data_IF_187493806186
#
_entry.id   IF_187493806186
#
_cell.length_a   1.000
_cell.length_b   1.000
_cell.length_c   1.000
_cell.angle_alpha   90.00
_cell.angle_beta   90.00
_cell.angle_gamma   90.00
#
_symmetry.space_group_name_H-M   'P 1'
#
loop_
_entity.id
_entity.type
_entity.pdbx_description
1 polymer ?
#
# COMPACT_ATOMS: atom_id res chain seq x y z
N UNK A 1 -2.87 8.53 26.01
CA UNK A 1 -4.28 9.18 25.59
C UNK A 1 -4.27 10.16 26.97
N UNK A 2 -4.01 11.50 26.42
CA UNK A 2 -4.58 12.69 27.53
C UNK A 2 -5.87 13.19 27.96
N UNK A 3 -6.63 12.60 27.03
CA UNK A 3 -7.90 12.41 27.18
C UNK A 3 -8.59 11.63 27.28
N UNK A 4 -9.82 11.74 28.07
CA UNK A 4 -10.28 10.34 27.94
C UNK A 4 -11.09 10.50 26.98
N UNK A 5 -11.58 9.63 25.77
CA UNK A 5 -13.09 9.36 24.76
C UNK A 5 -13.73 8.33 25.22
N UNK A 6 -14.99 8.93 24.57
CA UNK A 6 -15.93 8.36 24.97
C UNK A 6 -15.95 6.99 23.70
N UNK A 7 -15.91 5.63 24.59
CA UNK A 7 -16.36 4.07 23.85
C UNK A 7 -17.30 3.87 23.08
N UNK A 8 -16.70 3.21 21.94
CA UNK A 8 -18.01 2.64 20.86
C UNK A 8 -17.54 1.41 20.97
N UNK A 9 -18.82 0.56 20.11
CA UNK A 9 -18.50 -0.81 19.49
C UNK A 9 -18.17 -0.61 18.40
N UNK A 10 -16.89 -1.08 17.52
CA UNK A 10 -16.90 -1.48 17.11
C UNK A 10 -16.81 -2.52 15.63
N UNK A 11 -17.69 -3.08 15.04
CA UNK A 11 -18.00 -4.16 13.91
C UNK A 11 -16.56 -4.24 12.95
N UNK A 12 -16.08 -5.60 12.59
CA UNK A 12 -14.86 -5.59 11.77
C UNK A 12 -15.39 -6.58 11.49
N UNK A 13 -15.72 -6.46 9.67
CA UNK A 13 -15.68 -7.68 8.99
C UNK A 13 -14.81 -7.58 7.70
N UNK A 14 -13.83 -9.07 7.37
CA UNK A 14 -12.75 -9.23 7.00
C UNK A 14 -12.83 -10.81 6.50
N UNK A 15 -12.15 -11.09 4.95
CA UNK A 15 -12.45 -12.63 4.62
C UNK A 15 -11.47 -13.57 5.95
N UNK A 16 -10.74 -13.29 6.19
CA UNK A 16 -10.39 -14.14 7.68
C UNK A 16 -9.45 -12.97 8.46
N UNK A 17 -9.89 -13.70 10.07
CA UNK A 17 -9.36 -12.89 11.01
C UNK A 17 -7.95 -13.48 11.36
N UNK A 18 -7.50 -14.51 10.34
CA UNK A 18 -6.44 -15.10 10.86
C UNK A 18 -5.17 -14.28 10.88
N UNK A 19 -3.72 -14.19 11.27
CA UNK A 19 -3.09 -13.40 11.57
C UNK A 19 -1.73 -14.02 11.64
N UNK A 20 -0.68 -13.22 10.86
CA UNK A 20 0.69 -13.91 11.54
C UNK A 20 0.93 -14.13 13.24
N UNK A 21 0.42 -13.16 13.98
CA UNK A 21 0.30 -13.36 15.42
C UNK A 21 0.07 -14.49 15.91
N UNK A 22 -1.13 -14.74 14.84
CA UNK A 22 -2.01 -16.34 15.52
C UNK A 22 -0.92 -17.09 15.56
N UNK A 23 -0.02 -17.64 14.81
CA UNK A 23 0.70 -18.42 14.43
C UNK A 23 1.73 -18.37 15.59
N UNK A 24 2.58 -16.82 15.48
CA UNK A 24 3.85 -16.92 16.56
C UNK A 24 2.98 -17.10 17.84
N UNK A 25 1.61 -16.85 18.52
CA UNK A 25 1.30 -17.15 19.90
C UNK A 25 1.02 -18.78 20.23
N UNK A 26 0.75 -19.77 18.70
CA UNK A 26 1.11 -21.26 19.05
C UNK A 26 2.36 -21.63 19.01
N UNK A 27 3.20 -21.02 18.16
CA UNK A 27 4.57 -21.24 18.39
C UNK A 27 5.37 -21.07 19.17
N UNK A 28 4.97 -20.42 19.94
CA UNK A 28 5.78 -19.46 21.16
C UNK A 28 5.30 -20.52 22.04
N UNK A 29 3.72 -20.90 22.19
CA UNK A 29 3.49 -22.12 23.46
C UNK A 29 3.56 -23.08 23.18
N UNK A 30 4.91 -23.76 22.68
CA UNK A 30 5.20 -24.78 21.77
C UNK A 30 3.83 -25.72 21.86
N UNK A 31 3.05 -25.09 20.58
CA UNK A 31 2.47 -26.13 20.10
C UNK A 31 2.21 -26.19 18.60
N UNK A 32 3.66 -27.03 18.03
CA UNK A 32 3.52 -27.24 16.84
C UNK A 32 1.92 -27.72 16.14
N UNK A 33 1.33 -29.12 16.96
CA UNK A 33 0.27 -29.63 16.11
C UNK A 33 -0.95 -28.38 16.07
N UNK A 34 -0.48 -27.18 16.80
CA UNK A 34 -2.08 -26.46 16.39
C UNK A 34 -1.62 -25.64 15.57
N UNK A 35 -0.41 -25.30 15.05
CA UNK A 35 -0.27 -24.55 14.04
C UNK A 35 -0.25 -25.37 12.95
N UNK A 36 -0.29 -26.69 12.99
CA UNK A 36 -0.44 -27.56 12.13
C UNK A 36 -2.07 -27.74 11.53
N UNK A 37 -2.89 -27.27 12.56
CA UNK A 37 -4.42 -27.71 12.84
C UNK A 37 -4.79 -26.17 11.66
N UNK A 38 -4.47 -25.41 12.61
CA UNK A 38 -4.57 -23.63 11.79
C UNK A 38 -4.25 -23.66 10.29
N UNK A 39 -3.08 -23.97 9.88
CA UNK A 39 -2.46 -24.40 8.69
C UNK A 39 -3.16 -24.92 7.75
N UNK A 40 -3.83 -26.09 8.24
CA UNK A 40 -4.53 -26.62 7.06
C UNK A 40 -6.33 -26.29 7.31
N UNK A 41 -6.58 -25.16 8.39
CA UNK A 41 -7.82 -24.46 8.35
C UNK A 41 -7.66 -23.47 6.82
N UNK A 42 -6.45 -23.04 6.94
CA UNK A 42 -6.28 -21.67 6.19
C UNK A 42 -6.38 -22.20 4.68
N UNK A 43 -5.63 -23.39 4.29
CA UNK A 43 -5.33 -23.93 3.32
C UNK A 43 -7.23 -24.80 2.85
N UNK A 44 -7.72 -24.93 3.54
CA UNK A 44 -9.05 -25.27 3.38
C UNK A 44 -10.14 -24.67 3.03
N UNK A 45 -9.46 -23.39 3.89
CA UNK A 45 -10.76 -22.22 3.65
C UNK A 45 -10.50 -21.12 3.00
N UNK A 46 -9.01 -20.66 2.41
CA UNK A 46 -8.61 -19.69 1.47
C UNK A 46 -7.87 -20.07 0.53
N UNK A 47 -7.31 -21.37 0.39
CA UNK A 47 -6.38 -21.89 -0.59
C UNK A 47 -7.02 -23.36 -1.12
N UNK A 48 -8.27 -23.82 -1.14
CA UNK A 48 -8.99 -24.78 -1.74
C UNK A 48 -8.64 -25.71 -2.80
N UNK A 49 -7.91 -24.81 -3.76
CA UNK A 49 -7.07 -25.14 -5.18
C UNK A 49 -5.80 -26.04 -4.16
N UNK A 50 -5.61 -26.05 -3.98
CA UNK A 50 -4.52 -26.89 -3.28
C UNK A 50 -4.42 -27.81 -1.85
N UNK A 51 -5.28 -27.76 -1.65
CA UNK A 51 -5.71 -29.06 -0.36
C UNK A 51 -5.29 -30.54 -0.75
N UNK A 52 -5.71 -30.53 -1.11
CA UNK A 52 -4.97 -32.04 -1.71
C UNK A 52 -3.47 -32.77 -2.29
N UNK A 53 -2.94 -30.97 -3.10
CA UNK A 53 -1.16 -31.26 -2.86
C UNK A 53 -0.42 -32.39 -2.10
N UNK A 54 0.40 -32.99 -2.07
CA UNK A 54 1.01 -33.13 -1.27
C UNK A 54 2.38 -32.02 -0.82
N UNK A 55 2.31 -31.30 -1.71
CA UNK A 55 3.39 -29.64 -0.65
C UNK A 55 2.52 -28.72 -0.66
N UNK A 56 0.98 -29.10 -0.23
CA UNK A 56 0.39 -27.93 0.20
C UNK A 56 0.95 -27.15 0.88
N UNK A 57 1.53 -26.75 2.39
CA UNK A 57 2.37 -26.54 3.17
C UNK A 57 3.10 -25.65 2.25
N UNK A 58 4.18 -26.14 1.47
CA UNK A 58 4.93 -25.62 0.41
C UNK A 58 4.43 -24.24 0.14
N UNK A 59 3.10 -24.38 -0.57
CA UNK A 59 2.37 -23.75 -1.66
C UNK A 59 1.51 -22.77 -1.29
N UNK A 60 1.19 -22.90 0.39
CA UNK A 60 0.59 -22.11 1.05
C UNK A 60 1.71 -21.02 1.42
N UNK A 61 2.65 -21.20 1.87
CA UNK A 61 3.42 -20.16 1.74
C UNK A 61 4.30 -19.45 0.62
N UNK A 62 4.24 -19.96 -0.20
CA UNK A 62 4.57 -19.30 -1.19
C UNK A 62 3.40 -18.30 -1.73
N UNK A 63 2.34 -18.40 -1.85
CA UNK A 63 1.00 -17.95 -1.92
C UNK A 63 0.97 -16.34 -0.97
N UNK A 64 1.59 -17.16 0.61
CA UNK A 64 1.19 -15.87 1.23
C UNK A 64 2.30 -14.62 1.18
N UNK A 65 3.53 -14.98 0.86
CA UNK A 65 4.47 -14.29 0.36
C UNK A 65 4.44 -13.39 -0.70
N UNK A 66 3.79 -14.33 -1.61
CA UNK A 66 3.27 -13.56 -3.02
C UNK A 66 2.04 -12.48 -2.84
N UNK A 67 0.95 -12.83 -2.40
CA UNK A 67 0.16 -11.76 -1.39
C UNK A 67 0.76 -10.78 -0.56
N UNK A 68 1.52 -10.79 0.22
CA UNK A 68 2.21 -10.00 1.02
C UNK A 68 2.73 -9.00 0.25
N UNK A 69 3.91 -9.51 -0.64
CA UNK A 69 4.31 -8.73 -1.87
C UNK A 69 3.36 -7.54 -2.41
N UNK A 70 2.62 -8.26 -3.29
CA UNK A 70 1.50 -7.30 -3.71
C UNK A 70 0.68 -6.24 -3.27
N UNK A 71 0.49 -6.73 -1.84
CA UNK A 71 -0.42 -5.91 -0.24
C UNK A 71 0.67 -4.41 -0.33
N UNK A 72 2.04 -4.76 -0.06
CA UNK A 72 3.01 -4.09 0.45
C UNK A 72 3.51 -3.53 -0.84
N UNK A 73 3.11 -3.06 -2.48
CA UNK A 73 3.38 -2.69 -3.35
C UNK A 73 2.35 -2.48 -3.85
N UNK A 74 1.11 -2.82 -3.69
CA UNK A 74 -0.01 -1.40 -3.44
C UNK A 74 0.26 -0.41 -2.43
N UNK A 75 0.23 -0.82 -1.16
CA UNK A 75 0.28 0.23 -0.39
C UNK A 75 1.37 1.87 -0.84
N UNK A 76 2.30 1.17 -1.12
CA UNK A 76 3.83 1.90 -1.52
C UNK A 76 3.25 2.48 -3.09
N UNK A 77 2.45 2.10 -3.99
CA UNK A 77 2.57 2.83 -4.97
C UNK A 77 0.91 3.78 -4.78
N UNK A 78 0.13 4.04 -3.75
CA UNK A 78 -1.36 4.38 -3.48
C UNK A 78 -0.59 5.83 -2.35
N UNK A 79 1.03 6.03 -2.01
CA UNK A 79 1.17 6.79 -0.90
C UNK A 79 0.57 6.40 0.43
N UNK A 80 -0.03 4.95 0.94
CA UNK A 80 -0.82 4.92 2.12
C UNK A 80 0.34 4.36 3.06
N UNK A 81 0.09 4.58 4.35
CA UNK A 81 1.14 4.31 5.15
C UNK A 81 -0.12 3.41 6.33
N UNK A 82 0.57 2.05 6.64
CA UNK A 82 -0.52 1.14 7.52
C UNK A 82 -0.46 2.08 9.09
N UNK A 83 1.04 2.32 9.31
CA UNK A 83 0.95 3.01 10.53
C UNK A 83 1.48 1.79 11.87
N UNK A 84 1.04 0.25 11.83
CA UNK A 84 1.41 -0.55 12.55
C UNK A 84 1.43 -1.27 12.04
N UNK A 85 2.76 -2.01 11.82
CA UNK A 85 3.02 -3.69 11.00
C UNK A 85 3.61 -4.76 11.39
N UNK A 86 3.13 -4.97 12.72
CA UNK A 86 3.26 -5.52 13.71
C UNK A 86 2.51 -7.05 13.15
N UNK A 87 3.41 -7.88 13.46
CA UNK A 87 2.44 -9.46 13.27
C UNK A 87 1.23 -10.12 13.05
N UNK A 88 0.77 -9.16 14.22
CA UNK A 88 -1.02 -9.46 14.71
C UNK A 88 -1.76 -8.15 13.72
N UNK A 89 -1.39 -7.32 12.95
CA UNK A 89 -1.78 -6.74 11.68
C UNK A 89 -1.51 -7.09 10.12
N UNK A 90 -0.76 -8.32 10.41
CA UNK A 90 -0.77 -9.08 9.14
C UNK A 90 -1.43 -10.03 8.60
N UNK A 91 -2.32 -10.41 7.61
CA UNK A 91 -3.43 -10.98 7.06
C UNK A 91 -2.64 -12.21 6.46
N UNK A 92 -2.99 -13.42 6.40
CA UNK A 92 -2.51 -14.46 5.83
C UNK A 92 -3.25 -14.68 4.66
N UNK A 93 -3.99 -13.85 4.27
CA UNK A 93 -4.70 -13.81 3.21
C UNK A 93 -4.62 -12.18 2.35
N UNK A 94 -3.42 -11.62 2.69
CA UNK A 94 -2.96 -10.48 2.11
C UNK A 94 -3.79 -9.44 1.86
N UNK A 95 -5.05 -8.95 2.79
CA UNK A 95 -5.79 -7.85 2.56
C UNK A 95 -5.17 -7.02 3.85
N UNK A 96 -5.38 -5.51 3.71
CA UNK A 96 -5.66 -4.18 4.75
C UNK A 96 -6.66 -4.92 5.69
N UNK A 97 -5.58 -5.02 7.09
CA UNK A 97 -6.35 -5.27 8.36
C UNK A 97 -5.65 -4.50 9.44
N UNK A 98 -6.83 -4.26 10.28
CA UNK A 98 -6.44 -3.07 11.38
C UNK A 98 -6.12 -2.08 11.10
N UNK A 99 -7.04 -0.98 10.64
CA UNK A 99 -7.22 0.33 10.59
C UNK A 99 -7.24 1.22 11.89
N UNK A 100 -5.31 1.22 12.20
CA UNK A 100 -5.14 1.84 13.81
C UNK A 100 -4.66 3.58 12.95
N UNK A 101 -3.61 4.00 13.67
CA UNK A 101 -2.95 5.34 12.93
C UNK A 101 -2.99 4.61 11.72
N UNK A 102 -3.13 4.23 10.86
CA UNK A 102 -3.17 4.72 9.15
C UNK A 102 -3.24 6.21 8.66
N UNK A 103 -2.58 6.30 7.35
CA UNK A 103 -2.90 7.30 6.79
C UNK A 103 -2.85 7.09 5.42
N UNK A 104 -3.30 8.10 3.99
CA UNK A 104 -2.10 8.67 3.38
C UNK A 104 -1.85 9.32 3.13
N UNK A 105 -0.67 9.57 2.43
CA UNK A 105 0.47 10.64 2.52
C UNK A 105 0.48 12.07 1.44
N UNK A 106 -0.25 12.65 2.33
CA UNK A 106 -0.36 14.61 1.68
C UNK A 106 1.18 14.77 1.15
N UNK A 107 2.24 15.15 1.25
CA UNK A 107 3.34 15.48 0.93
C UNK A 107 4.32 14.32 0.74
N UNK A 108 4.72 13.94 -0.22
CA UNK A 108 5.33 12.87 -0.79
C UNK A 108 6.82 12.91 0.43
N UNK A 109 7.12 11.75 1.33
CA UNK A 109 8.30 11.80 2.17
C UNK A 109 8.19 10.17 2.97
N UNK A 110 9.47 10.44 2.25
CA UNK A 110 9.43 8.39 2.86
C UNK A 110 9.34 8.18 4.02
N UNK A 111 10.07 9.04 5.11
CA UNK A 111 10.01 9.23 6.68
C UNK A 111 8.72 9.29 7.19
N UNK A 112 7.64 9.64 6.58
CA UNK A 112 6.44 9.82 7.10
C UNK A 112 5.60 8.69 7.84
N UNK A 113 5.69 8.89 9.54
CA UNK A 113 4.52 7.86 9.66
C UNK A 113 3.40 9.17 10.81
N UNK A 114 1.90 8.25 10.09
CA UNK A 114 0.70 8.57 10.86
C UNK A 114 0.48 7.86 12.35
N UNK A 115 1.56 7.46 13.08
CA UNK A 115 1.76 6.94 14.40
C UNK A 115 2.65 7.22 14.74
N UNK A 116 2.18 8.70 16.03
CA UNK A 116 2.31 8.94 17.10
C UNK A 116 2.91 7.85 18.27
N UNK A 117 3.16 7.25 18.27
CA UNK A 117 3.35 6.23 19.56
C UNK A 117 4.79 5.51 18.10
N UNK A 118 5.26 5.92 17.57
CA UNK A 118 6.49 5.13 16.55
C UNK A 118 7.24 6.59 16.12
N UNK A 119 7.75 6.72 17.25
CA UNK A 119 8.69 8.06 17.61
C UNK A 119 10.31 8.05 16.65
N UNK A 120 10.65 6.51 16.85
CA UNK A 120 11.78 6.01 15.74
C UNK A 120 11.58 5.83 14.05
N UNK A 121 10.25 5.59 14.00
CA UNK A 121 9.35 5.84 12.16
C UNK A 121 9.44 4.27 11.99
N UNK A 122 9.85 3.08 12.73
CA UNK A 122 9.82 1.75 12.47
C UNK A 122 8.74 1.40 11.10
N UNK A 123 7.53 2.63 11.48
CA UNK A 123 6.33 1.57 10.35
C UNK A 123 6.03 2.59 9.38
N UNK A 124 7.39 3.97 9.10
CA UNK A 124 6.87 4.68 8.00
C UNK A 124 7.50 4.33 6.85
N UNK A 125 6.37 5.10 5.77
CA UNK A 125 6.58 4.70 4.30
C UNK A 125 7.63 3.84 3.93
N UNK A 126 8.74 4.25 3.67
CA UNK A 126 10.01 3.63 3.41
C UNK A 126 10.39 2.32 3.54
N UNK A 127 9.73 2.16 4.56
CA UNK A 127 9.86 1.26 5.50
C UNK A 127 9.05 -0.29 5.46
N UNK A 128 8.31 0.00 4.89
CA UNK A 128 7.30 -0.87 4.76
C UNK A 128 7.26 -2.07 4.26
N UNK A 129 8.25 -1.49 2.74
CA UNK A 129 8.70 -3.28 1.94
C UNK A 129 9.70 -4.27 3.00
N UNK A 130 10.57 -3.59 3.98
CA UNK A 130 11.39 -4.13 5.01
C UNK A 130 10.96 -4.78 5.82
N UNK A 131 9.61 -3.93 6.39
CA UNK A 131 8.47 -4.44 7.61
C UNK A 131 7.99 -5.92 7.45
N UNK A 132 7.08 -5.53 5.67
CA UNK A 132 6.39 -6.38 5.58
C UNK A 132 7.25 -8.00 5.29
N UNK A 133 8.70 -7.97 4.94
CA UNK A 133 9.83 -9.25 4.82
C UNK A 133 9.92 -9.57 6.44
N UNK A 134 10.26 -8.68 7.20
CA UNK A 134 10.15 -9.21 8.95
C UNK A 134 8.87 -9.61 9.28
N UNK A 135 8.01 -9.57 8.75
CA UNK A 135 6.41 -10.05 9.35
C UNK A 135 6.31 -11.55 9.19
N UNK A 136 7.04 -12.03 7.11
CA UNK A 136 6.72 -13.22 6.55
C UNK A 136 7.70 -14.01 7.27
N UNK A 137 9.38 -13.30 7.39
CA UNK A 137 10.30 -14.30 8.50
C UNK A 137 9.69 -14.92 9.83
N UNK A 138 8.69 -14.03 10.16
CA UNK A 138 8.53 -14.28 11.50
C UNK A 138 7.20 -15.15 11.48
N UNK A 139 6.36 -15.64 10.32
CA UNK A 139 5.49 -16.30 10.05
C UNK A 139 6.26 -17.62 9.78
N UNK A 140 7.49 -17.51 8.86
CA UNK A 140 7.79 -18.77 8.17
C UNK A 140 8.43 -19.64 9.29
N UNK A 141 9.14 -18.92 10.35
CA UNK A 141 10.00 -19.42 11.11
C UNK A 141 9.24 -20.51 12.54
N UNK A 142 7.43 -20.66 12.21
CA UNK A 142 6.15 -20.55 12.82
C UNK A 142 5.84 -22.47 12.21
N UNK A 143 6.23 -22.28 10.70
CA UNK A 143 6.44 -23.47 9.78
C UNK A 143 7.64 -24.50 10.20
N UNK A 144 8.32 -24.13 10.64
CA UNK A 144 9.95 -24.89 10.52
C UNK A 144 9.88 -26.47 10.47
N UNK A 145 8.63 -26.86 11.34
CA UNK A 145 8.14 -28.61 11.53
C UNK A 145 7.44 -28.96 10.43
N UNK A 146 6.88 -28.21 9.51
CA UNK A 146 6.09 -28.71 8.66
C UNK A 146 7.05 -28.26 7.48
N UNK A 147 8.12 -27.47 6.95
CA UNK A 147 8.35 -27.03 5.68
C UNK A 147 10.36 -26.91 5.94
N UNK A 148 10.74 -27.14 4.90
CA UNK A 148 12.00 -27.97 5.12
C UNK A 148 12.91 -26.18 5.89
N UNK A 149 13.82 -25.90 6.06
CA UNK A 149 14.56 -24.67 6.45
C UNK A 149 14.97 -23.78 4.92
N UNK A 150 15.48 -24.70 3.97
CA UNK A 150 15.92 -24.50 3.39
C UNK A 150 14.82 -24.24 2.14
N UNK A 151 13.89 -24.39 1.77
CA UNK A 151 12.81 -24.09 1.02
C UNK A 151 12.30 -23.17 1.80
N UNK A 152 12.26 -22.70 3.03
CA UNK A 152 11.53 -21.14 3.54
C UNK A 152 12.77 -20.08 3.15
N UNK A 153 13.99 -20.57 3.07
CA UNK A 153 14.94 -19.94 2.94
C UNK A 153 14.68 -19.27 1.34
N UNK A 154 14.84 -19.51 0.32
CA UNK A 154 14.19 -19.71 -1.26
C UNK A 154 13.30 -19.13 -1.23
N UNK A 155 12.01 -19.20 -0.75
CA UNK A 155 11.01 -18.42 -1.09
C UNK A 155 10.70 -17.61 -0.10
N UNK A 156 11.70 -17.12 0.86
CA UNK A 156 11.57 -15.71 1.23
C UNK A 156 12.13 -14.88 0.74
N UNK A 157 13.81 -15.19 0.07
CA UNK A 157 14.35 -14.43 -1.17
C UNK A 157 13.60 -13.85 -2.07
N UNK A 158 12.61 -15.03 -2.52
CA UNK A 158 11.81 -14.24 -3.47
C UNK A 158 10.71 -12.97 -3.16
N UNK A 159 10.53 -12.73 -2.14
CA UNK A 159 9.80 -11.32 -1.85
C UNK A 159 10.32 -10.30 -2.54
N UNK A 160 11.38 -9.98 -2.35
CA UNK A 160 11.91 -8.78 -2.80
C UNK A 160 11.77 -8.87 -4.35
N UNK A 161 11.46 -9.74 -5.39
CA UNK A 161 11.80 -9.49 -6.57
C UNK A 161 10.04 -9.05 -7.18
N UNK A 162 9.74 -10.33 -6.43
CA UNK A 162 7.78 -10.07 -6.56
C UNK A 162 7.47 -8.81 -6.40
N UNK A 163 7.81 -8.18 -4.69
CA UNK A 163 7.57 -6.85 -4.62
C UNK A 163 7.70 -5.67 -5.67
N UNK A 164 9.24 -5.57 -6.09
CA UNK A 164 9.57 -5.04 -6.71
C UNK A 164 9.01 -4.87 -8.51
N UNK A 165 8.61 -6.27 -8.69
CA UNK A 165 8.03 -6.60 -9.92
C UNK A 165 6.47 -5.79 -9.75
N UNK A 166 5.63 -5.96 -9.10
CA UNK A 166 4.31 -5.65 -8.70
C UNK A 166 4.44 -3.95 -8.53
N UNK A 167 5.71 -3.42 -7.96
CA UNK A 167 5.70 -1.93 -7.59
C UNK A 167 6.34 -1.09 -8.84
N UNK A 168 7.11 -2.14 -9.57
CA UNK A 168 7.25 -1.37 -10.88
C UNK A 168 6.19 -1.30 -12.07
N UNK A 169 4.70 -2.48 -12.20
CA UNK A 169 3.90 -2.63 -12.83
C UNK A 169 2.42 -1.43 -12.17
N UNK A 170 2.33 -1.14 -10.57
CA UNK A 170 1.79 -0.01 -10.51
C UNK A 170 2.21 1.20 -10.86
N UNK A 171 3.77 1.46 -10.42
CA UNK A 171 4.41 2.83 -11.33
C UNK A 171 3.95 3.08 -12.51
N UNK A 172 3.84 2.17 -13.17
CA UNK A 172 3.62 2.01 -14.88
C UNK A 172 2.34 2.49 -15.42
N UNK A 173 1.10 2.02 -14.13
CA UNK A 173 0.01 2.22 -14.64
C UNK A 173 0.11 3.77 -14.47
N UNK A 174 0.23 3.66 -13.11
CA UNK A 174 -0.48 5.15 -12.69
C UNK A 174 0.63 6.40 -13.12
N UNK A 175 1.74 6.05 -13.62
CA UNK A 175 2.12 7.13 -14.86
C UNK A 175 2.03 6.77 -16.46
N UNK A 176 0.85 5.70 -16.82
CA UNK A 176 0.38 5.42 -18.21
C UNK A 176 1.23 5.16 -19.02
N UNK A 177 2.32 4.29 -18.23
CA UNK A 177 3.66 3.91 -19.17
C UNK A 177 3.48 2.38 -19.41
N UNK A 178 4.39 1.43 -20.35
CA UNK A 178 3.53 -0.02 -20.13
C UNK A 178 5.42 -0.40 -20.41
N UNK A 179 6.19 0.42 -20.95
CA UNK A 179 7.55 0.23 -21.21
C UNK A 179 8.69 0.30 -20.26
N UNK A 180 8.64 -0.65 -19.16
CA UNK A 180 8.89 -0.23 -17.84
C UNK A 180 11.32 -0.63 -17.55
N UNK A 181 11.75 -0.01 -18.58
CA UNK A 181 12.90 -0.39 -18.64
C UNK A 181 13.99 0.12 -18.23
N UNK A 182 14.64 0.74 -17.99
CA UNK A 182 16.16 1.65 -17.57
C UNK A 182 15.30 3.21 -17.45
N UNK A 183 15.10 3.67 -18.51
CA UNK A 183 14.64 5.05 -18.67
C UNK A 183 13.39 5.18 -17.75
N UNK A 184 12.66 3.97 -17.57
CA UNK A 184 11.33 4.33 -17.09
C UNK A 184 12.21 4.35 -15.41
N UNK A 185 13.21 3.39 -14.59
CA UNK A 185 13.37 3.50 -13.60
C UNK A 185 13.92 4.91 -13.12
N UNK A 186 14.42 4.98 -14.11
CA UNK A 186 15.17 6.68 -13.90
C UNK A 186 14.28 7.50 -13.74
N UNK A 187 13.38 7.89 -14.84
CA UNK A 187 12.10 8.81 -14.59
C UNK A 187 11.53 8.53 -13.46
N UNK A 188 11.56 7.68 -12.85
CA UNK A 188 10.70 7.19 -11.20
C UNK A 188 11.51 7.73 -10.46
N UNK A 189 12.86 7.38 -10.37
CA UNK A 189 13.53 7.81 -9.09
C UNK A 189 14.24 9.40 -9.32
N UNK A 190 13.98 9.95 -10.79
CA UNK A 190 14.01 11.86 -10.81
C UNK A 190 12.83 12.29 -10.07
N UNK A 191 11.58 11.59 -10.66
CA UNK A 191 10.28 11.96 -10.07
C UNK A 191 10.11 12.12 -8.40
N UNK A 192 10.69 10.92 -7.42
CA UNK A 192 10.48 11.06 -6.22
C UNK A 192 11.26 11.96 -5.45
N UNK A 193 12.38 12.26 -6.11
CA UNK A 193 13.30 13.23 -5.74
C UNK A 193 13.09 14.66 -6.10
N UNK A 194 11.74 14.85 -7.17
CA UNK A 194 11.10 16.31 -7.33
C UNK A 194 10.29 16.55 -6.39
N UNK A 195 9.30 15.43 -6.06
CA UNK A 195 8.28 15.19 -4.82
C UNK A 195 8.86 16.00 -3.47
N UNK A 196 9.88 15.10 -2.80
CA UNK A 196 10.43 15.19 -1.85
C UNK A 196 11.19 16.78 -1.72
N UNK A 197 11.75 16.94 -2.49
CA UNK A 197 12.78 18.40 -2.19
C UNK A 197 11.54 19.20 -2.18
N UNK A 198 10.56 19.57 -2.82
CA UNK A 198 9.61 20.27 -2.78
C UNK A 198 8.21 20.06 -1.93
N UNK A 199 8.05 19.34 -1.13
CA UNK A 199 6.76 18.49 -0.39
C UNK A 199 5.81 18.84 -1.81
N UNK A 200 5.46 18.02 -2.52
CA UNK A 200 4.80 17.92 -3.74
C UNK A 200 3.58 16.88 -2.82
N UNK A 201 2.00 17.12 -2.94
CA UNK A 201 0.87 16.38 -2.67
C UNK A 201 1.20 15.39 -3.70
N UNK A 202 1.22 14.05 -3.24
CA UNK A 202 1.60 12.78 -3.59
C UNK A 202 0.84 12.37 -4.89
N UNK A 203 -0.90 12.68 -3.94
CA UNK A 203 -1.73 11.84 -5.00
C UNK A 203 -2.52 12.91 -6.29
N UNK A 204 -2.53 14.10 -5.84
CA UNK A 204 -2.86 14.92 -6.61
C UNK A 204 -1.60 15.62 -7.94
N UNK A 205 -0.41 14.97 -7.44
CA UNK A 205 0.14 15.30 -8.72
C UNK A 205 0.29 14.02 -9.42
N UNK A 206 -0.16 12.96 -9.21
CA UNK A 206 -0.15 11.86 -10.00
C UNK A 206 -1.48 12.06 -11.05
N UNK A 207 -2.60 12.73 -10.19
CA UNK A 207 -3.94 12.69 -10.87
C UNK A 207 -3.80 14.10 -12.12
N UNK A 208 -2.89 14.77 -11.76
CA UNK A 208 -2.39 15.93 -13.11
C UNK A 208 -1.95 15.24 -14.27
N UNK A 209 -0.63 14.07 -13.97
CA UNK A 209 0.25 13.77 -14.83
C UNK A 209 -1.03 12.96 -15.99
N UNK A 210 -2.24 12.89 -15.90
CA UNK A 210 -3.11 12.58 -16.52
C UNK A 210 -3.32 13.65 -18.06
N UNK A 211 -3.02 14.82 -17.55
CA UNK A 211 -3.00 15.99 -18.30
C UNK A 211 -2.25 16.66 -19.28
N UNK A 212 -0.78 15.74 -18.98
CA UNK A 212 0.37 15.91 -19.92
C UNK A 212 -0.03 14.92 -21.49
N UNK A 213 0.44 15.43 -21.91
CA UNK A 213 1.41 17.11 -22.75
C UNK A 213 0.39 17.91 -22.67
N UNK A 214 -0.53 17.85 -22.58
CA UNK A 214 -1.35 19.10 -23.00
C UNK A 214 -1.71 20.22 -22.08
N UNK A 215 -2.10 20.09 -20.93
CA UNK A 215 -1.80 20.76 -19.57
C UNK A 215 -1.38 20.32 -18.65
N UNK A 216 -0.65 21.32 -17.44
CA UNK A 216 0.11 21.07 -16.45
C UNK A 216 -1.02 21.81 -15.43
N UNK A 217 -1.03 22.32 -14.76
CA UNK A 217 -1.80 23.08 -13.50
C UNK A 217 -0.86 24.01 -13.13
N UNK A 218 -0.76 25.24 -13.53
CA UNK A 218 0.21 26.51 -13.20
C UNK A 218 0.53 26.27 -11.64
N UNK A 219 -0.74 26.23 -10.42
CA UNK A 219 -0.31 26.62 -9.43
C UNK A 219 0.11 24.94 -8.86
N UNK A 220 0.25 24.38 -9.55
CA UNK A 220 1.04 23.09 -9.30
C UNK A 220 2.70 23.25 -9.65
N UNK A 221 2.83 23.67 -10.48
CA UNK A 221 3.71 23.89 -11.37
C UNK A 221 4.85 25.50 -10.11
N UNK A 222 4.12 26.15 -9.92
CA UNK A 222 4.86 27.30 -9.24
C UNK A 222 4.89 26.64 -7.82
N UNK A 223 4.83 25.46 -7.36
CA UNK A 223 4.99 24.74 -5.52
C UNK A 223 7.01 24.20 -6.02
N UNK A 224 7.13 24.02 -7.27
CA UNK A 224 8.43 23.81 -7.57
C UNK A 224 9.69 24.69 -7.47
N UNK A 225 10.59 24.41 -6.38
CA UNK A 225 11.51 25.79 -6.04
C UNK A 225 12.37 25.85 -7.41
N UNK A 226 12.53 24.69 -8.52
CA UNK A 226 13.40 24.45 -9.31
C UNK A 226 12.33 24.15 -10.45
N UNK A 227 11.69 25.22 -11.02
CA UNK A 227 11.39 25.05 -12.80
C UNK A 227 11.75 24.32 -13.47
N UNK A 228 13.15 24.16 -14.35
CA UNK A 228 14.08 23.72 -14.87
C UNK A 228 13.94 22.66 -14.56
N UNK A 229 14.41 22.06 -13.02
CA UNK A 229 14.31 20.60 -13.02
C UNK A 229 12.77 19.78 -13.48
N UNK A 230 12.12 20.56 -12.94
CA UNK A 230 10.54 20.17 -13.09
C UNK A 230 9.74 20.13 -14.24
N UNK A 231 10.77 21.15 -15.50
CA UNK A 231 10.54 20.97 -17.29
C UNK A 231 11.52 20.02 -17.57
N UNK A 232 12.80 19.86 -17.38
CA UNK A 232 13.53 18.87 -17.87
C UNK A 232 12.73 16.88 -17.45
N UNK A 233 12.34 16.95 -16.49
CA UNK A 233 11.68 16.02 -15.94
C UNK A 233 10.51 15.52 -16.54
N UNK A 234 9.52 16.61 -16.90
CA UNK A 234 8.58 16.80 -17.75
C UNK A 234 8.53 16.26 -19.06
N UNK A 235 9.99 16.68 -20.08
CA UNK A 235 10.40 16.51 -21.37
C UNK A 235 10.73 15.15 -21.30
N UNK A 236 11.38 14.73 -20.44
CA UNK A 236 11.79 12.84 -20.52
C UNK A 236 10.82 11.96 -20.02
N UNK A 237 9.50 12.59 -19.56
CA UNK A 237 8.20 11.79 -19.47
C UNK A 237 7.28 11.97 -20.65
N UNK A 238 7.20 12.98 -21.46
CA UNK A 238 6.86 12.79 -22.73
C UNK A 238 7.67 12.44 -23.67
N UNK A 239 8.67 12.31 -24.26
CA UNK A 239 9.36 11.55 -24.82
C UNK A 239 9.11 10.08 -24.60
N UNK A 240 9.13 9.43 -23.22
CA UNK A 240 8.50 8.23 -22.93
C UNK A 240 7.21 8.00 -23.42
N UNK A 241 6.05 8.75 -23.45
CA UNK A 241 4.98 8.45 -23.66
C UNK A 241 5.09 8.82 -25.12
N UNK A 242 5.27 9.49 -26.19
CA UNK A 242 5.36 9.46 -27.61
C UNK A 242 6.14 7.91 -28.13
N UNK A 243 7.43 7.04 -27.12
CA UNK A 243 8.00 6.45 -28.11
C UNK A 243 6.53 4.98 -27.67
N UNK A 244 5.73 5.06 -26.88
CA UNK A 244 4.84 4.13 -26.46
C UNK A 244 3.63 4.00 -27.67
N UNK A 245 2.65 4.93 -27.01
CA UNK A 245 1.39 5.47 -27.57
C UNK A 245 0.94 6.84 -28.14
N UNK A 246 1.15 7.28 -28.81
CA UNK A 246 0.59 8.94 -28.42
C UNK A 246 -1.20 8.83 -28.65
N UNK A 247 -1.69 8.14 -28.67
CA UNK A 247 -3.10 8.14 -28.14
C UNK A 247 -3.51 8.55 -26.65
N UNK A 248 -3.70 9.99 -26.39
CA UNK A 248 -3.43 10.41 -25.18
C UNK A 248 -5.02 10.56 -24.49
N UNK A 249 -5.68 10.28 -24.77
CA UNK A 249 -7.17 10.11 -24.74
C UNK A 249 -7.37 8.78 -24.00
N UNK A 250 -6.83 7.94 -24.10
CA UNK A 250 -7.42 6.48 -23.65
C UNK A 250 -6.12 6.55 -22.96
N UNK A 251 -4.87 7.23 -22.89
CA UNK A 251 -3.69 6.91 -21.85
C UNK A 251 -4.47 7.80 -20.69
N UNK A 252 -5.49 8.63 -20.76
CA UNK A 252 -5.82 10.06 -19.84
C UNK A 252 -6.90 9.06 -19.24
N UNK A 253 -7.80 8.65 -19.81
CA UNK A 253 -8.60 7.31 -18.94
C UNK A 253 -8.08 6.36 -17.92
N UNK A 254 -7.14 5.91 -18.66
CA UNK A 254 -6.34 4.75 -17.74
C UNK A 254 -5.72 5.08 -16.49
N UNK A 255 -5.38 6.19 -16.88
CA UNK A 255 -4.63 6.60 -15.68
C UNK A 255 -5.54 7.63 -14.55
N UNK A 256 -6.60 7.77 -14.77
CA UNK A 256 -7.72 8.44 -14.19
C UNK A 256 -7.97 7.09 -13.48
N UNK A 257 -7.98 6.01 -13.81
CA UNK A 257 -8.71 5.03 -13.47
C UNK A 257 -7.80 4.23 -12.08
N UNK A 258 -7.12 4.51 -12.43
CA UNK A 258 -5.35 3.90 -11.51
C UNK A 258 -5.30 4.84 -10.36
N UNK A 259 -4.73 6.54 -10.50
CA UNK A 259 -5.10 7.70 -10.23
C UNK A 259 -6.24 8.41 -9.19
N UNK A 260 -6.29 8.08 -7.80
CA UNK A 260 -7.27 8.14 -7.59
C UNK A 260 -7.57 10.28 -6.91
N UNK A 261 -9.11 10.71 -7.16
CA UNK A 261 -8.75 11.95 -7.58
C UNK A 261 -9.07 12.23 -5.89
N UNK A 262 -9.51 11.32 -4.97
CA UNK A 262 -10.31 11.87 -3.63
C UNK A 262 -9.27 10.58 -2.72
N UNK A 263 -8.72 10.95 -2.04
CA UNK A 263 -8.42 9.86 -0.52
C UNK A 263 -8.96 10.57 0.79
N UNK A 264 -8.69 9.72 1.52
CA UNK A 264 -9.19 9.97 2.96
C UNK A 264 -7.51 10.44 3.29
N UNK A 265 -7.42 12.36 3.67
CA UNK A 265 -6.75 12.60 4.41
C UNK A 265 -7.11 12.85 6.19
N UNK A 266 -5.40 12.45 6.56
CA UNK A 266 -5.72 12.77 8.05
C UNK A 266 -6.92 13.63 8.89
N UNK A 267 -6.67 14.96 8.43
CA UNK A 267 -6.97 16.60 8.80
C UNK A 267 -8.77 16.29 8.06
N UNK A 268 -8.86 15.78 7.13
CA UNK A 268 -10.55 15.26 6.69
C UNK A 268 -11.23 15.01 7.62
N UNK A 269 -10.43 13.76 8.16
CA UNK A 269 -11.09 13.01 9.10
C UNK A 269 -11.48 13.19 10.50
N UNK A 270 -10.05 14.17 10.80
CA UNK A 270 -10.32 14.46 12.26
C UNK A 270 -11.52 15.55 12.13
N UNK A 271 -11.47 16.67 11.21
CA UNK A 271 -12.70 17.69 11.49
C UNK A 271 -14.40 16.93 11.38
N UNK A 272 -14.65 16.01 10.24
CA UNK A 272 -15.58 15.29 10.50
C UNK A 272 -15.86 14.39 11.82
N UNK A 273 -14.85 14.13 12.85
CA UNK A 273 -14.89 13.37 14.03
C UNK A 273 -15.22 14.57 14.95
N UNK A 274 -14.23 15.90 14.85
CA UNK A 274 -15.02 17.01 16.00
C UNK A 274 -16.41 17.70 15.52
N UNK A 275 -16.68 17.22 14.13
CA UNK A 275 -18.17 17.95 13.83
C UNK A 275 -19.08 16.58 14.39
N UNK A 276 -18.98 15.50 14.49
CA UNK A 276 -19.93 14.21 14.59
C UNK A 276 -19.88 14.27 16.40
N UNK A 277 -18.57 14.82 17.21
CA UNK A 277 -18.36 14.57 18.68
C UNK A 277 -19.17 15.70 19.21
N UNK A 278 -18.77 16.88 18.57
CA UNK A 278 -18.92 18.03 19.40
C UNK A 278 -20.04 19.25 18.92
N UNK A 279 -21.09 18.75 17.98
CA UNK A 279 -21.98 18.95 17.15
C UNK A 279 -23.38 17.94 17.05
N UNK A 280 -22.72 17.00 17.06
CA UNK A 280 -23.57 15.19 16.91
C UNK A 280 -24.12 15.45 15.29
N UNK A 281 -23.09 16.50 14.46
CA UNK A 281 -23.23 16.11 13.23
C UNK A 281 -22.44 15.59 12.10
N UNK A 282 -23.05 14.39 11.93
CA UNK A 282 -22.42 13.37 10.78
C UNK A 282 -22.47 13.94 9.54
N UNK A 283 -22.74 14.72 8.86
CA UNK A 283 -22.93 15.08 7.26
C UNK A 283 -21.22 15.18 6.87
N UNK A 284 -20.32 15.44 7.85
CA UNK A 284 -19.09 15.16 7.05
C UNK A 284 -18.71 13.62 6.65
N UNK A 285 -19.02 13.26 7.51
CA UNK A 285 -18.75 11.88 7.91
C UNK A 285 -19.42 11.09 6.25
N UNK A 286 -20.76 11.39 6.26
CA UNK A 286 -21.64 10.71 5.15
C UNK A 286 -20.90 11.52 4.01
N UNK A 287 -20.52 12.65 3.73
CA UNK A 287 -20.03 13.29 2.67
C UNK A 287 -18.50 12.05 2.28
N UNK A 288 -18.19 12.21 3.20
CA UNK A 288 -16.69 11.97 3.00
C UNK A 288 -16.52 9.94 2.41
N UNK A 289 -17.98 9.31 3.17
CA UNK A 289 -18.32 7.82 2.30
C UNK A 289 -18.55 8.10 1.04
N UNK A 290 -19.43 9.09 0.90
CA UNK A 290 -19.95 9.20 -0.73
C UNK A 290 -18.91 9.45 -1.56
N UNK A 291 -18.03 10.31 -1.36
CA UNK A 291 -16.46 10.70 -2.05
C UNK A 291 -15.85 9.45 -2.00
N UNK A 292 -15.52 8.68 -1.04
CA UNK A 292 -14.60 7.58 -1.16
C UNK A 292 -15.40 6.50 -1.92
N UNK A 293 -16.21 6.37 -1.96
CA UNK A 293 -17.38 4.63 -2.40
C UNK A 293 -16.64 4.71 -4.06
N UNK A 294 -16.68 5.89 -4.66
CA UNK A 294 -16.05 5.87 -6.26
C UNK A 294 -15.03 6.96 -6.51
N UNK A 295 -13.56 6.57 -5.61
CA UNK A 295 -12.23 8.00 -5.45
C UNK A 295 -11.89 8.22 -6.96
N UNK A 296 -12.04 7.27 -7.78
CA UNK A 296 -11.45 7.74 -9.23
C UNK A 296 -12.45 8.79 -10.10
N UNK A 297 -13.33 9.01 -9.42
CA UNK A 297 -14.58 9.68 -10.03
C UNK A 297 -14.86 11.31 -9.95
N UNK A 298 -14.82 12.01 -11.68
CA UNK A 298 -14.42 13.13 -11.46
C UNK A 298 -16.03 13.40 -10.83
N UNK A 299 -16.29 14.30 -9.64
CA UNK A 299 -17.50 14.83 -9.69
C UNK A 299 -17.09 16.67 -9.44
N UNK A 300 -18.57 17.45 -10.26
CA UNK A 300 -18.50 18.52 -9.79
C UNK A 300 -17.93 19.91 -8.79
#
# INVERSE_FOLDING_TARGET
REIPEPGAILVRLSDSHVRFGSFQLLHFTNKPEKVTTLLNYIIERHYPSIQNDSEKHKLVLRHVIKRTAKLIALWQANGFIHGVMNTDNMTITGTTFDYGPFGFMDHFNPNFTPNHSDPNGRYAYGKQPEIGYWNLSKFSETLGHLVDPQFIAEELANYQPIYNDYYRKLMGQKLGLEILDSEFKELVNKLFQLLYNNSIDYSIFFRHLSDLPSNFPKRLKQKFKDPQALDSWISMFVRLIEREDPNLNTRKEKMNLINPKFILRNYLLQDATDKALKESDFSEVERLRILLEDPYKDRP
#
